data_IF_635107864212
#
_entry.id   IF_635107864212
#
_cell.length_a   1.000
_cell.length_b   1.000
_cell.length_c   1.000
_cell.angle_alpha   90.00
_cell.angle_beta   90.00
_cell.angle_gamma   90.00
#
_symmetry.space_group_name_H-M   'P 1'
#
loop_
_entity.id
_entity.type
_entity.pdbx_description
1 polymer ?
#
# COMPACT_ATOMS: atom_id res chain seq x y z
N UNK A 1 -13.63 -16.13 30.52
CA UNK A 1 -12.84 -14.75 30.73
C UNK A 1 -11.80 -15.10 31.69
N UNK A 2 -11.63 -15.66 32.86
CA UNK A 2 -10.02 -16.09 33.53
C UNK A 2 -9.07 -16.33 32.81
N UNK A 3 -9.33 -17.62 31.59
CA UNK A 3 -8.37 -18.10 30.82
C UNK A 3 -7.68 -17.18 29.76
N UNK A 4 -8.51 -16.24 29.57
CA UNK A 4 -8.19 -15.31 28.31
C UNK A 4 -6.95 -14.47 28.92
N UNK A 5 -7.19 -13.96 30.10
CA UNK A 5 -6.05 -13.24 31.17
C UNK A 5 -4.98 -14.32 31.48
N UNK A 6 -4.75 -15.01 31.45
CA UNK A 6 -4.01 -16.02 31.92
C UNK A 6 -2.97 -16.76 30.55
N UNK A 7 -3.44 -16.12 29.33
CA UNK A 7 -2.53 -16.67 28.32
C UNK A 7 -1.39 -15.40 27.99
N UNK A 8 -1.92 -14.15 28.08
CA UNK A 8 -1.88 -12.94 27.83
C UNK A 8 -0.89 -12.65 29.15
N UNK A 9 -0.87 -13.32 30.51
CA UNK A 9 0.72 -13.55 31.35
C UNK A 9 1.79 -13.98 31.33
N UNK A 10 1.77 -14.74 30.31
CA UNK A 10 3.29 -16.26 29.90
C UNK A 10 3.43 -15.46 28.71
N UNK A 11 2.88 -14.94 27.42
CA UNK A 11 2.96 -13.99 26.75
C UNK A 11 3.97 -12.71 27.40
N UNK A 12 5.42 -12.88 27.76
CA UNK A 12 5.69 -11.64 27.80
C UNK A 12 6.12 -11.19 26.51
N UNK A 13 5.85 -9.61 27.19
CA UNK A 13 5.20 -8.91 25.76
C UNK A 13 6.45 -8.32 25.04
N UNK A 14 6.75 -9.16 24.19
CA UNK A 14 8.25 -9.08 23.23
C UNK A 14 7.69 -7.03 23.16
N UNK A 15 9.03 -6.74 23.33
CA UNK A 15 9.67 -5.47 22.80
C UNK A 15 9.51 -5.30 21.27
N UNK A 16 8.74 -4.40 20.35
CA UNK A 16 8.35 -4.21 19.16
C UNK A 16 9.87 -4.42 18.27
N UNK A 17 10.83 -3.76 19.15
CA UNK A 17 12.11 -3.96 18.22
C UNK A 17 12.55 -5.95 18.01
N UNK A 18 11.97 -6.33 18.96
CA UNK A 18 12.94 -7.85 19.45
C UNK A 18 11.88 -8.98 17.99
N UNK A 19 10.45 -8.03 17.63
CA UNK A 19 9.38 -8.66 16.70
C UNK A 19 9.77 -8.54 15.65
N UNK A 20 10.63 -7.16 15.39
CA UNK A 20 11.27 -7.01 13.91
C UNK A 20 12.30 -7.90 13.62
N UNK A 21 13.19 -7.87 14.89
CA UNK A 21 14.77 -8.79 14.31
C UNK A 21 14.43 -10.31 14.00
N UNK A 22 13.06 -10.45 14.81
CA UNK A 22 12.64 -11.94 14.59
C UNK A 22 12.09 -12.23 13.26
N UNK A 23 11.32 -11.05 12.80
CA UNK A 23 10.29 -11.29 11.24
C UNK A 23 11.74 -11.52 10.32
N UNK A 24 12.70 -10.48 10.64
CA UNK A 24 13.43 -10.29 9.58
C UNK A 24 14.43 -11.66 9.24
N UNK A 25 14.84 -11.54 10.34
CA UNK A 25 16.02 -13.17 10.78
C UNK A 25 15.05 -14.43 9.46
N UNK A 26 13.28 -14.66 10.35
CA UNK A 26 12.55 -15.50 10.00
C UNK A 26 12.80 -15.08 8.24
N UNK A 27 12.37 -14.02 7.71
CA UNK A 27 12.38 -13.84 6.43
C UNK A 27 13.17 -14.22 5.43
N UNK A 28 14.53 -13.91 5.79
CA UNK A 28 15.72 -14.21 5.91
C UNK A 28 16.02 -16.01 5.60
N UNK A 29 15.51 -16.62 6.57
CA UNK A 29 15.55 -18.06 6.57
C UNK A 29 14.43 -18.46 5.65
N UNK A 30 13.35 -18.32 5.20
CA UNK A 30 12.28 -19.03 4.54
C UNK A 30 12.67 -18.38 3.21
N UNK A 31 12.36 -17.62 3.00
CA UNK A 31 11.98 -16.46 1.50
C UNK A 31 13.82 -16.45 0.82
N UNK A 32 14.58 -16.41 1.93
CA UNK A 32 15.99 -15.34 1.21
C UNK A 32 15.90 -13.83 1.00
N UNK A 33 14.92 -13.24 1.29
CA UNK A 33 15.13 -12.21 1.18
C UNK A 33 14.98 -11.19 2.56
N UNK A 34 15.98 -10.76 2.45
CA UNK A 34 17.06 -9.11 2.97
C UNK A 34 15.75 -8.12 3.36
N UNK A 35 14.60 -8.28 4.17
CA UNK A 35 13.57 -7.17 4.55
C UNK A 35 14.68 -6.30 5.17
N UNK A 36 13.82 -5.65 5.75
CA UNK A 36 14.52 -4.07 7.14
C UNK A 36 12.95 -3.76 7.33
N UNK A 37 12.13 -4.01 8.59
CA UNK A 37 11.19 -3.61 9.14
C UNK A 37 11.66 -2.39 10.25
N UNK A 38 10.85 -1.11 9.83
CA UNK A 38 11.17 -0.52 10.74
C UNK A 38 10.00 -0.28 12.12
N UNK A 39 10.45 0.01 13.18
CA UNK A 39 10.16 -0.12 14.08
C UNK A 39 8.71 1.05 14.45
N UNK A 40 8.88 2.10 13.74
CA UNK A 40 8.13 3.21 13.84
C UNK A 40 6.90 3.24 12.92
N UNK A 41 6.89 2.30 11.10
CA UNK A 41 5.90 2.17 10.81
C UNK A 41 5.31 0.80 11.78
N UNK A 42 5.76 0.07 11.79
CA UNK A 42 4.69 -1.28 12.57
C UNK A 42 4.07 -0.67 13.88
N UNK A 43 4.59 0.41 14.67
CA UNK A 43 4.21 1.22 15.96
C UNK A 43 2.95 1.95 15.13
N UNK A 44 3.29 2.60 13.96
CA UNK A 44 2.04 3.54 13.54
C UNK A 44 0.72 2.29 12.74
N UNK A 45 1.00 1.44 12.31
CA UNK A 45 0.08 0.00 12.03
C UNK A 45 -0.26 -0.34 12.94
N UNK A 46 -0.02 -0.57 14.13
CA UNK A 46 -0.25 -1.33 15.33
C UNK A 46 -1.37 0.02 16.06
N UNK A 47 -0.80 1.26 15.85
CA UNK A 47 -2.30 2.18 16.31
C UNK A 47 -3.13 2.52 15.22
N UNK A 48 -3.45 2.00 14.39
CA UNK A 48 -4.31 1.75 13.45
C UNK A 48 -4.13 3.07 11.86
N UNK A 49 -2.42 3.44 11.98
CA UNK A 49 -2.46 4.76 10.84
C UNK A 49 -2.27 3.60 9.73
N UNK A 50 -3.13 3.99 8.32
CA UNK A 50 -2.69 3.15 7.07
C UNK A 50 -1.45 3.62 6.77
N UNK A 51 -0.85 2.60 5.75
CA UNK A 51 0.24 2.81 4.91
C UNK A 51 -0.22 4.13 3.92
N UNK A 52 1.01 4.38 2.90
CA UNK A 52 0.68 5.24 2.16
C UNK A 52 0.12 4.38 0.99
N UNK A 53 0.63 3.46 0.90
CA UNK A 53 -0.16 2.48 -0.06
C UNK A 53 -1.63 2.24 0.38
N UNK A 54 -2.00 1.44 1.47
CA UNK A 54 -3.64 1.70 1.40
C UNK A 54 -3.92 2.93 1.70
N UNK A 55 -3.54 3.82 1.70
CA UNK A 55 -4.42 5.40 1.73
C UNK A 55 -4.72 5.83 -0.03
N UNK A 56 -3.34 5.48 -0.58
CA UNK A 56 -2.98 5.05 -2.29
C UNK A 56 -4.50 4.41 -2.45
N UNK A 57 -4.41 3.24 -2.21
CA UNK A 57 -5.56 2.55 -2.50
C UNK A 57 -6.17 2.96 -2.21
N UNK A 58 -7.35 3.43 -1.12
CA UNK A 58 -8.63 3.77 -0.81
C UNK A 58 -8.60 5.53 -1.32
N UNK A 59 -7.75 6.36 -1.45
CA UNK A 59 -8.07 7.84 -1.77
C UNK A 59 -7.39 7.99 -2.98
N UNK A 60 -6.56 7.22 -3.60
CA UNK A 60 -6.12 7.52 -5.25
C UNK A 60 -6.61 7.05 -6.24
N UNK A 61 -7.56 6.02 -6.33
CA UNK A 61 -8.61 5.35 -6.85
C UNK A 61 -9.64 6.34 -6.67
N UNK A 62 -9.24 7.33 -7.74
CA UNK A 62 -10.01 8.88 -8.04
C UNK A 62 -10.63 8.17 -9.24
N UNK A 63 -10.37 7.04 -10.15
CA UNK A 63 -10.39 6.30 -11.20
C UNK A 63 -10.89 4.98 -11.05
N UNK A 64 -11.77 4.31 -11.07
CA UNK A 64 -11.94 2.81 -11.53
C UNK A 64 -11.61 2.59 -12.53
N UNK A 65 -11.04 0.99 -12.54
CA UNK A 65 -10.31 -0.12 -13.67
C UNK A 65 -10.66 0.57 -15.09
N UNK A 66 -12.10 0.67 -15.74
CA UNK A 66 -12.75 0.98 -16.59
C UNK A 66 -12.01 2.35 -17.22
N UNK A 67 -12.26 3.28 -16.04
CA UNK A 67 -12.16 5.18 -16.55
C UNK A 67 -10.85 5.17 -16.80
N UNK A 68 -10.09 4.71 -15.80
CA UNK A 68 -8.29 4.25 -16.29
C UNK A 68 -8.11 3.70 -17.49
N UNK A 69 -8.52 2.97 -18.14
CA UNK A 69 -8.77 2.13 -19.31
C UNK A 69 -9.31 3.14 -20.18
N UNK A 70 -10.43 3.37 -20.49
CA UNK A 70 -10.88 4.80 -21.04
C UNK A 70 -9.71 5.75 -21.70
N UNK A 71 -9.41 6.46 -20.74
CA UNK A 71 -8.43 7.38 -20.51
C UNK A 71 -7.22 6.66 -21.42
N UNK A 72 -6.32 5.93 -21.11
CA UNK A 72 -5.40 5.18 -21.70
C UNK A 72 -5.66 4.95 -23.32
N UNK A 73 -7.09 4.32 -23.55
CA UNK A 73 -7.57 4.31 -24.61
C UNK A 73 -7.59 5.35 -26.02
N UNK A 74 -7.77 6.25 -25.05
CA UNK A 74 -8.45 7.61 -25.92
C UNK A 74 -7.37 7.88 -26.29
N UNK A 75 -5.86 8.36 -24.89
CA UNK A 75 -4.52 9.12 -25.16
C UNK A 75 -3.98 8.32 -26.33
N UNK A 76 -4.24 6.57 -26.47
CA UNK A 76 -3.10 5.91 -27.22
C UNK A 76 -3.65 6.73 -29.06
N UNK A 77 -4.96 6.47 -28.92
CA UNK A 77 -5.69 6.91 -30.52
C UNK A 77 -5.46 8.21 -30.30
N UNK A 78 -5.29 9.27 -29.74
CA UNK A 78 -5.10 10.80 -30.15
C UNK A 78 -3.43 10.72 -30.77
N UNK A 79 -2.75 10.11 -30.10
CA UNK A 79 -1.10 10.00 -30.42
C UNK A 79 -0.83 9.28 -31.45
N UNK A 80 -1.94 7.94 -31.52
CA UNK A 80 -1.97 7.15 -32.80
C UNK A 80 -2.05 8.63 -34.32
N UNK A 81 -3.25 9.25 -33.71
CA UNK A 81 -3.54 9.99 -35.45
C UNK A 81 -2.42 11.30 -35.14
N UNK A 82 -1.47 11.28 -34.70
CA UNK A 82 -0.75 12.29 -34.54
C UNK A 82 -0.95 13.43 -33.94
N UNK A 83 -2.03 13.61 -32.98
CA UNK A 83 -2.09 15.14 -32.59
C UNK A 83 -1.55 15.29 -30.95
N UNK A 84 -1.07 16.27 -30.69
CA UNK A 84 0.03 16.41 -29.73
C UNK A 84 -1.14 16.44 -28.28
N UNK A 85 -0.63 15.23 -27.52
CA UNK A 85 -1.56 15.39 -26.28
C UNK A 85 -0.28 16.21 -25.55
N UNK A 86 -1.07 17.59 -24.34
CA UNK A 86 -0.99 17.92 -23.36
C UNK A 86 -1.56 17.30 -22.33
N UNK A 87 -0.59 17.61 -20.65
CA UNK A 87 -1.16 17.29 -19.39
C UNK A 87 -2.98 18.07 -19.40
N UNK A 88 -3.26 19.39 -19.92
CA UNK A 88 -4.25 20.11 -19.98
C UNK A 88 -5.25 18.88 -20.07
N UNK A 89 -5.37 18.98 -22.03
CA UNK A 89 -5.87 17.67 -22.50
C UNK A 89 -6.48 16.81 -21.96
N UNK A 90 -5.22 15.90 -21.25
CA UNK A 90 -5.65 15.00 -20.19
C UNK A 90 -6.46 15.02 -19.61
N UNK A 91 -6.53 15.92 -18.34
CA UNK A 91 -7.02 16.43 -17.22
C UNK A 91 -8.70 16.68 -17.83
N UNK A 92 -8.85 17.14 -19.06
CA UNK A 92 -10.27 18.28 -19.34
C UNK A 92 -10.79 16.39 -20.04
N UNK A 93 -10.58 15.52 -20.07
CA UNK A 93 -11.26 14.28 -20.37
C UNK A 93 -11.79 13.53 -19.88
N UNK A 94 -10.61 13.39 -18.58
CA UNK A 94 -10.44 12.96 -17.34
C UNK A 94 -11.84 13.35 -16.55
N UNK A 95 -12.23 14.63 -16.67
CA UNK A 95 -13.29 15.23 -15.92
C UNK A 95 -14.90 15.03 -17.32
N UNK A 96 -14.69 14.22 -18.11
CA UNK A 96 -15.96 13.84 -19.16
C UNK A 96 -15.94 12.71 -19.01
N UNK A 97 -15.07 11.49 -18.23
CA UNK A 97 -15.45 9.89 -18.36
C UNK A 97 -16.07 10.14 -16.79
#
# INVERSE_FOLDING_TARGET
>A
YQEEKKKRLEEKQRGLHSICMEMETRCWQEDKEKITLNKQTLSHQLKGVCSLAETNAEWHSRFNNEEQEAIITYTINVVQRGFPLSPWCISEIANQI
#
